data_IF_343285295349
#
_entry.id   IF_343285295349
#
_cell.length_a   1.000
_cell.length_b   1.000
_cell.length_c   1.000
_cell.angle_alpha   90.00
_cell.angle_beta   90.00
_cell.angle_gamma   90.00
#
_symmetry.space_group_name_H-M   'P 1'
#
loop_
_entity.id
_entity.type
_entity.pdbx_description
1 polymer ?
#
# COMPACT_ATOMS: atom_id res chain seq x y z
N UNK A 1 -18.56 14.57 -11.67
CA UNK A 1 -19.81 14.48 -10.72
C UNK A 1 -20.52 13.79 -10.48
N UNK A 2 -20.70 12.76 -11.85
CA UNK A 2 -21.86 11.74 -11.72
C UNK A 2 -21.03 10.35 -11.58
N UNK A 3 -19.84 10.20 -12.03
CA UNK A 3 -19.15 9.29 -11.20
C UNK A 3 -18.70 8.94 -9.89
N UNK A 4 -18.57 10.27 -9.12
CA UNK A 4 -18.62 10.47 -7.59
C UNK A 4 -19.44 9.29 -7.13
N UNK A 5 -20.70 9.76 -7.42
CA UNK A 5 -21.93 9.14 -7.02
C UNK A 5 -22.01 7.93 -7.09
N UNK A 6 -21.39 7.07 -8.25
CA UNK A 6 -21.74 6.13 -8.76
C UNK A 6 -20.87 5.26 -7.21
N UNK A 7 -19.59 5.95 -6.93
CA UNK A 7 -18.67 4.87 -6.35
C UNK A 7 -19.16 5.08 -4.80
N UNK A 8 -19.37 6.52 -4.03
CA UNK A 8 -20.47 6.68 -2.91
C UNK A 8 -21.92 5.53 -3.13
N UNK A 9 -22.30 5.31 -3.85
CA UNK A 9 -23.59 4.57 -3.27
C UNK A 9 -23.33 2.84 -3.67
N UNK A 10 -22.50 2.50 -4.30
CA UNK A 10 -21.26 1.71 -4.39
C UNK A 10 -20.47 1.39 -3.22
N UNK A 11 -19.95 1.80 -2.59
CA UNK A 11 -19.52 1.92 -1.06
C UNK A 11 -20.61 1.73 -0.34
N UNK A 12 -21.94 2.35 -0.30
CA UNK A 12 -22.45 1.55 0.88
C UNK A 12 -23.29 0.55 0.36
N UNK A 13 -24.02 0.24 -0.52
CA UNK A 13 -24.16 -1.24 -0.93
C UNK A 13 -23.32 -2.32 -0.53
N UNK A 14 -22.22 -2.41 -0.60
CA UNK A 14 -21.17 -3.04 -0.45
C UNK A 14 -20.79 -3.26 0.79
N UNK A 15 -20.41 -2.54 1.61
CA UNK A 15 -21.00 -2.29 3.48
C UNK A 15 -22.11 -3.40 3.87
N UNK A 16 -22.90 -3.37 3.53
CA UNK A 16 -23.85 -4.65 3.71
C UNK A 16 -23.93 -5.30 3.54
N UNK A 17 -23.70 -6.31 2.36
CA UNK A 17 -23.20 -7.32 1.69
C UNK A 17 -22.01 -7.78 2.53
N UNK A 18 -21.05 -7.04 2.97
CA UNK A 18 -19.53 -7.17 3.11
C UNK A 18 -20.01 -8.16 5.01
N UNK A 19 -20.53 -6.98 5.85
CA UNK A 19 -21.22 -7.62 6.84
C UNK A 19 -21.52 -8.70 7.03
N UNK A 20 -22.76 -9.41 6.16
CA UNK A 20 -23.34 -10.56 5.78
C UNK A 20 -22.51 -11.63 5.83
N UNK A 21 -21.69 -12.07 4.63
CA UNK A 21 -20.48 -12.42 3.91
C UNK A 21 -19.95 -13.11 5.22
N UNK A 22 -19.45 -12.09 6.13
CA UNK A 22 -18.41 -12.74 7.36
C UNK A 22 -18.95 -13.32 8.50
N UNK A 23 -20.07 -13.03 8.56
CA UNK A 23 -21.02 -13.34 9.71
C UNK A 23 -21.37 -14.80 9.43
N UNK A 24 -21.51 -15.33 8.04
CA UNK A 24 -21.95 -16.92 7.91
C UNK A 24 -20.62 -17.51 7.68
N UNK A 25 -19.53 -17.09 7.57
CA UNK A 25 -18.22 -17.69 8.00
C UNK A 25 -17.51 -18.12 9.02
N UNK A 26 -18.10 -17.88 10.55
CA UNK A 26 -18.21 -18.21 11.54
C UNK A 26 -18.63 -18.96 12.52
N UNK A 27 -19.63 -19.33 11.74
CA UNK A 27 -20.69 -20.67 12.13
C UNK A 27 -21.75 -20.09 13.60
N UNK A 28 -22.48 -19.04 13.64
CA UNK A 28 -23.46 -18.43 14.50
C UNK A 28 -24.55 -19.09 14.04
N UNK A 29 -24.88 -19.81 13.16
CA UNK A 29 -26.41 -19.99 12.67
C UNK A 29 -26.38 -21.47 12.08
N UNK A 30 -26.73 -22.88 13.03
CA UNK A 30 -27.17 -23.82 12.73
C UNK A 30 -28.23 -24.14 12.23
N UNK A 31 -28.45 -24.33 10.95
CA UNK A 31 -29.73 -24.64 9.92
C UNK A 31 -29.36 -26.39 9.40
N UNK A 32 -30.67 -27.12 9.42
CA UNK A 32 -30.43 -28.40 8.86
C UNK A 32 -29.63 -28.75 7.98
N UNK A 33 -29.11 -29.91 7.58
CA UNK A 33 -28.52 -31.07 6.72
C UNK A 33 -28.91 -31.09 5.27
N UNK A 34 -28.07 -31.33 4.19
CA UNK A 34 -28.85 -31.88 3.24
C UNK A 34 -29.37 -31.06 1.92
N UNK A 35 -29.28 -30.08 1.21
CA UNK A 35 -29.10 -29.75 -0.19
C UNK A 35 -28.06 -28.20 -0.33
N UNK A 36 -27.17 -28.16 0.70
CA UNK A 36 -26.30 -27.17 0.85
C UNK A 36 -25.03 -26.84 -0.01
N UNK A 37 -24.65 -27.93 -0.69
CA UNK A 37 -23.09 -27.65 -1.59
C UNK A 37 -23.30 -27.29 -2.66
N UNK A 38 -24.40 -27.25 -3.28
CA UNK A 38 -24.34 -26.45 -4.82
C UNK A 38 -24.86 -25.20 -4.80
N UNK A 39 -25.21 -24.90 -3.96
CA UNK A 39 -25.87 -23.74 -3.35
C UNK A 39 -24.64 -22.77 -2.41
N UNK A 40 -23.50 -23.24 -1.36
CA UNK A 40 -22.62 -22.74 -0.92
C UNK A 40 -21.88 -22.24 -2.36
N UNK A 41 -21.29 -23.53 -3.52
CA UNK A 41 -20.28 -23.73 -4.58
C UNK A 41 -20.68 -22.28 -5.34
N UNK A 42 -22.19 -21.82 -5.59
CA UNK A 42 -23.00 -21.37 -6.73
C UNK A 42 -22.37 -19.61 -5.00
N UNK A 43 -22.84 -19.42 -4.21
CA UNK A 43 -22.54 -18.50 -3.59
C UNK A 43 -20.92 -18.09 -3.60
N UNK A 44 -19.93 -18.89 -3.22
CA UNK A 44 -18.67 -18.75 -3.46
C UNK A 44 -17.99 -17.81 -5.11
N UNK A 45 -18.84 -18.70 -5.51
CA UNK A 45 -18.57 -18.25 -6.87
C UNK A 45 -19.60 -17.21 -7.36
N UNK A 46 -20.37 -16.70 -7.15
CA UNK A 46 -20.60 -15.16 -7.28
C UNK A 46 -19.88 -14.53 -6.41
N UNK A 47 -19.36 -14.83 -5.14
CA UNK A 47 -18.46 -13.80 -4.30
C UNK A 47 -16.88 -13.71 -4.82
N UNK A 48 -16.29 -14.72 -5.03
CA UNK A 48 -15.32 -14.56 -5.96
C UNK A 48 -15.86 -14.01 -7.30
N UNK A 49 -16.53 -13.74 -8.07
CA UNK A 49 -16.89 -12.91 -9.40
C UNK A 49 -16.81 -11.50 -8.88
N UNK A 50 -17.40 -11.75 -7.76
CA UNK A 50 -17.53 -9.62 -7.48
C UNK A 50 -16.17 -8.76 -7.05
N UNK A 51 -15.66 -10.02 -6.47
CA UNK A 51 -14.10 -9.48 -5.95
C UNK A 51 -13.22 -9.62 -7.01
N UNK A 52 -13.26 -10.15 -7.77
CA UNK A 52 -12.15 -10.17 -8.71
C UNK A 52 -12.85 -9.07 -9.66
N UNK A 53 -14.24 -8.89 -10.12
CA UNK A 53 -14.84 -7.43 -10.73
C UNK A 53 -14.87 -6.10 -9.45
N UNK A 54 -13.90 -6.23 -8.88
CA UNK A 54 -13.46 -5.23 -7.56
C UNK A 54 -12.23 -4.88 -7.54
N UNK A 55 -11.14 -6.28 -7.66
CA UNK A 55 -9.99 -5.92 -7.94
C UNK A 55 -9.51 -5.25 -9.64
N UNK A 56 -10.20 -5.60 -11.13
CA UNK A 56 -10.45 -5.08 -11.91
C UNK A 56 -10.92 -3.59 -11.60
N UNK A 57 -11.62 -3.33 -11.04
CA UNK A 57 -12.32 -1.75 -11.38
C UNK A 57 -11.10 -1.03 -10.30
N UNK A 58 -10.23 -1.33 -9.56
CA UNK A 58 -9.35 -0.89 -8.85
C UNK A 58 -8.10 -0.50 -9.73
N UNK A 59 -7.72 -1.74 -9.93
CA UNK A 59 -6.37 -1.60 -11.20
C UNK A 59 -6.78 -0.62 -12.10
N UNK A 60 -7.83 -0.55 -12.83
CA UNK A 60 -8.50 0.30 -13.73
C UNK A 60 -8.19 1.76 -13.39
N UNK A 61 -8.65 2.43 -12.06
CA UNK A 61 -8.10 3.46 -11.32
C UNK A 61 -6.49 3.86 -11.33
N UNK A 62 -6.14 2.60 -10.93
CA UNK A 62 -4.74 2.84 -10.43
C UNK A 62 -3.93 2.76 -12.28
N UNK A 63 -4.22 2.55 -13.38
CA UNK A 63 -3.62 2.82 -14.28
C UNK A 63 -3.96 4.37 -15.00
N UNK A 64 -5.37 4.86 -14.73
CA UNK A 64 -5.88 5.93 -15.05
C UNK A 64 -4.82 7.21 -14.30
N UNK A 65 -4.61 7.03 -13.01
CA UNK A 65 -3.76 7.91 -12.15
C UNK A 65 -2.41 7.77 -12.58
N UNK A 66 -2.27 6.65 -12.58
CA UNK A 66 -0.84 6.20 -13.35
C UNK A 66 0.09 7.33 -14.77
N UNK A 67 -1.06 7.44 -15.31
CA UNK A 67 -0.98 8.36 -16.84
C UNK A 67 -1.31 9.59 -16.62
N UNK A 68 -1.82 10.22 -15.97
CA UNK A 68 -2.55 11.69 -15.61
C UNK A 68 -1.09 12.36 -15.13
N UNK A 69 -0.39 11.43 -13.81
CA UNK A 69 0.11 12.27 -13.17
C UNK A 69 1.63 12.36 -12.80
N UNK A 70 2.37 11.15 -13.55
CA UNK A 70 3.53 10.65 -12.86
C UNK A 70 3.72 10.07 -11.48
N UNK A 71 2.72 9.72 -11.17
CA UNK A 71 1.79 9.79 -9.75
C UNK A 71 2.99 9.17 -8.96
N UNK A 72 3.21 9.39 -7.29
CA UNK A 72 4.24 8.44 -6.71
C UNK A 72 3.50 7.81 -5.69
N UNK A 73 3.78 6.66 -5.85
CA UNK A 73 3.12 5.33 -5.10
C UNK A 73 3.95 5.08 -3.83
N UNK A 74 3.27 5.19 -2.31
CA UNK A 74 3.59 4.97 -1.41
C UNK A 74 3.30 3.95 -0.73
N UNK A 75 3.62 2.51 -0.05
CA UNK A 75 3.14 1.29 0.09
C UNK A 75 3.99 1.25 1.70
N UNK A 76 3.27 1.11 2.84
CA UNK A 76 3.91 0.66 3.90
C UNK A 76 4.33 -0.85 4.11
N UNK A 77 5.11 -1.21 5.05
CA UNK A 77 5.26 -2.42 5.38
C UNK A 77 5.28 -3.75 4.53
N UNK A 78 5.93 -3.98 3.86
CA UNK A 78 6.26 -5.48 3.33
C UNK A 78 7.42 -5.99 3.98
N UNK A 79 7.72 -6.73 4.76
CA UNK A 79 8.75 -7.09 4.87
C UNK A 79 9.23 -8.20 4.39
N UNK A 80 8.96 -8.60 3.38
CA UNK A 80 8.86 -9.77 2.49
C UNK A 80 8.82 -9.82 0.49
N UNK A 81 8.34 -8.27 0.16
CA UNK A 81 8.78 -8.23 -1.18
C UNK A 81 10.25 -7.79 -1.60
N UNK A 82 11.26 -8.19 -0.57
CA UNK A 82 12.12 -8.27 -1.02
C UNK A 82 12.73 -8.65 -2.76
N UNK A 83 12.25 -9.72 -3.26
CA UNK A 83 12.33 -9.48 -4.80
C UNK A 83 11.74 -8.48 -5.59
N UNK A 84 10.85 -7.98 -5.32
CA UNK A 84 10.27 -6.66 -5.99
C UNK A 84 10.82 -5.23 -6.02
N UNK A 85 12.19 -5.24 -5.27
CA UNK A 85 12.70 -4.25 -5.36
C UNK A 85 13.57 -4.34 -6.97
N UNK A 86 13.41 -5.18 -7.71
CA UNK A 86 13.94 -5.33 -8.88
C UNK A 86 13.07 -4.49 -9.63
N UNK A 87 11.95 -4.66 -9.79
CA UNK A 87 11.04 -4.05 -10.52
C UNK A 87 10.61 -2.46 -10.04
N UNK A 88 11.41 -1.88 -8.68
CA UNK A 88 11.49 -0.73 -8.25
C UNK A 88 12.43 -0.07 -9.02
N UNK A 89 13.69 -0.34 -9.38
CA UNK A 89 14.63 0.57 -9.92
C UNK A 89 14.25 1.32 -10.95
N UNK A 90 13.17 0.35 -12.00
CA UNK A 90 13.16 1.42 -13.31
C UNK A 90 12.34 2.46 -13.22
N UNK A 91 11.50 2.81 -12.62
CA UNK A 91 10.44 3.50 -12.88
C UNK A 91 10.14 4.64 -11.43
N UNK A 92 10.75 4.39 -10.46
CA UNK A 92 11.10 5.29 -9.41
C UNK A 92 9.37 6.12 -8.74
N UNK A 93 8.76 5.15 -8.98
CA UNK A 93 7.30 5.71 -8.84
C UNK A 93 6.79 4.84 -7.61
N UNK A 94 7.42 3.38 -7.18
CA UNK A 94 6.72 2.73 -6.47
C UNK A 94 7.69 2.31 -4.90
N UNK A 95 7.50 3.23 -3.68
CA UNK A 95 8.32 3.34 -2.91
C UNK A 95 7.93 2.67 -1.94
N UNK A 96 8.59 1.46 -1.09
CA UNK A 96 8.67 0.48 -0.07
C UNK A 96 8.74 0.80 1.51
N UNK A 97 8.49 1.34 2.34
CA UNK A 97 8.79 1.24 3.42
C UNK A 97 8.90 0.29 4.49
N UNK A 98 9.67 -0.08 5.54
CA UNK A 98 9.56 -1.11 6.70
C UNK A 98 9.05 -0.51 7.99
N UNK A 99 8.24 0.53 8.31
CA UNK A 99 8.05 0.98 9.55
C UNK A 99 7.55 2.19 8.79
N UNK A 100 6.25 2.72 9.75
CA UNK A 100 6.06 3.88 9.75
C UNK A 100 6.62 4.36 10.77
N UNK A 101 6.80 5.77 10.88
CA UNK A 101 6.93 6.89 11.67
C UNK A 101 5.30 7.75 11.91
N UNK A 102 5.34 7.91 12.83
CA UNK A 102 4.28 8.80 13.02
C UNK A 102 4.89 10.53 12.69
N UNK A 103 4.22 10.93 11.76
CA UNK A 103 4.58 12.61 11.41
C UNK A 103 5.49 12.28 10.46
N UNK A 104 5.53 11.07 9.61
CA UNK A 104 6.43 10.69 7.96
C UNK A 104 5.97 11.99 6.79
N UNK A 105 4.19 11.68 7.05
CA UNK A 105 3.69 12.80 6.06
C UNK A 105 3.54 14.02 7.03
N UNK A 106 2.95 14.08 7.54
CA UNK A 106 2.48 15.08 8.30
C UNK A 106 3.41 16.30 8.55
N UNK A 107 4.48 15.97 8.93
CA UNK A 107 5.71 16.95 9.02
C UNK A 107 7.07 16.63 8.18
N UNK A 108 6.39 17.09 7.07
CA UNK A 108 7.12 16.52 5.82
C UNK A 108 8.30 17.34 6.03
N UNK A 109 8.73 18.79 5.74
CA UNK A 109 9.58 19.42 5.90
C UNK A 109 10.88 18.25 7.13
N UNK A 110 10.55 17.90 8.17
CA UNK A 110 11.27 17.22 9.11
C UNK A 110 11.63 16.07 8.49
N UNK A 111 10.43 15.40 7.56
CA UNK A 111 11.13 14.26 6.87
C UNK A 111 12.20 14.03 6.22
N UNK A 112 12.07 15.13 5.50
CA UNK A 112 12.89 16.10 4.31
C UNK A 112 14.37 16.58 4.86
N UNK A 113 14.44 16.92 5.75
CA UNK A 113 15.80 17.34 6.33
C UNK A 113 16.46 15.53 7.02
N UNK A 114 15.76 14.92 7.64
CA UNK A 114 15.96 13.47 7.56
C UNK A 114 17.12 13.05 6.29
N UNK A 115 15.77 12.97 5.26
CA UNK A 115 16.43 12.55 4.05
C UNK A 115 17.58 12.34 2.90
N UNK A 116 17.58 14.19 3.34
CA UNK A 116 18.77 15.06 3.01
C UNK A 116 20.00 14.69 3.71
N UNK A 117 19.75 14.58 5.11
CA UNK A 117 21.29 13.78 5.80
C UNK A 117 21.43 12.26 5.44
N UNK A 118 20.27 11.53 5.39
CA UNK A 118 20.46 10.28 4.91
C UNK A 118 21.58 10.01 3.59
N UNK A 119 20.98 10.67 2.38
CA UNK A 119 21.74 11.12 1.33
C UNK A 119 23.14 11.27 1.37
N UNK A 120 23.26 12.31 2.54
CA UNK A 120 24.61 13.03 2.57
C UNK A 120 25.55 12.12 3.35
N UNK A 121 24.95 11.39 4.32
CA UNK A 121 25.81 10.28 4.90
C UNK A 121 26.27 9.13 4.18
N UNK A 122 25.12 8.66 3.15
CA UNK A 122 25.45 7.91 2.31
C UNK A 122 26.85 8.33 0.96
N UNK A 123 26.72 9.18 0.87
CA UNK A 123 27.43 10.41 0.19
C UNK A 123 29.31 10.08 0.71
N UNK A 124 29.08 10.22 1.64
CA UNK A 124 30.12 10.16 3.02
C UNK A 124 30.84 9.05 3.22
N UNK A 125 30.00 7.95 3.19
CA UNK A 125 30.12 6.46 3.26
C UNK A 125 31.08 5.49 1.94
N UNK A 126 30.46 5.83 1.09
CA UNK A 126 30.82 5.90 -0.58
C UNK A 126 32.06 6.60 -0.73
N UNK A 127 32.23 7.50 -0.56
CA UNK A 127 33.96 8.11 -0.58
C UNK A 127 34.61 7.55 0.46
N UNK A 128 34.39 6.70 1.54
CA UNK A 128 35.33 6.66 2.17
C UNK A 128 35.56 7.24 3.32
N UNK A 129 34.90 8.57 3.66
CA UNK A 129 35.23 9.59 4.41
C UNK A 129 35.25 8.93 5.91
N UNK A 130 34.26 8.61 6.13
CA UNK A 130 33.44 7.98 7.04
C UNK A 130 34.88 6.35 7.69
N UNK A 131 35.66 6.40 6.86
CA UNK A 131 37.07 5.41 7.52
C UNK A 131 38.26 6.43 8.05
N UNK A 132 37.95 7.57 7.90
CA UNK A 132 39.17 8.62 7.76
C UNK A 132 38.98 9.09 9.38
N UNK A 133 37.72 8.96 10.47
CA UNK A 133 37.03 9.72 11.53
C UNK A 133 37.77 8.39 12.66
N UNK A 134 37.78 8.86 13.72
CA UNK A 134 38.28 8.40 14.47
C UNK A 134 37.22 7.06 14.93
N UNK A 135 37.70 6.14 15.39
CA UNK A 135 36.94 4.57 15.34
C UNK A 135 35.94 4.56 16.31
N UNK A 136 35.40 5.80 17.44
CA UNK A 136 33.99 6.09 18.13
C UNK A 136 33.19 6.84 16.97
N UNK A 137 33.28 7.67 16.66
CA UNK A 137 32.86 8.73 15.52
C UNK A 137 32.23 7.84 14.25
N UNK A 138 33.51 7.43 13.83
CA UNK A 138 32.87 6.42 12.46
C UNK A 138 31.45 5.18 13.04
N UNK A 139 31.65 4.79 14.16
CA UNK A 139 30.87 3.76 14.70
C UNK A 139 29.53 4.79 14.98
N UNK A 140 29.43 5.39 15.89
CA UNK A 140 28.18 6.57 15.72
C UNK A 140 27.36 7.13 14.40
N UNK A 141 28.33 6.99 13.09
CA UNK A 141 27.68 7.52 12.40
C UNK A 141 27.15 6.38 11.27
N UNK A 142 28.11 5.27 11.66
CA UNK A 142 27.54 4.18 10.81
C UNK A 142 26.14 3.40 11.21
N UNK A 143 25.96 3.59 12.60
CA UNK A 143 24.77 3.32 13.53
C UNK A 143 23.90 4.17 12.80
N UNK A 144 24.12 5.84 12.93
CA UNK A 144 22.82 6.36 12.32
C UNK A 144 22.67 5.99 11.13
N UNK A 145 23.39 5.71 10.26
CA UNK A 145 23.32 5.92 8.74
C UNK A 145 22.44 4.43 8.84
N UNK A 146 22.64 2.99 9.44
CA UNK A 146 21.78 2.31 9.40
C UNK A 146 20.46 2.47 9.99
N UNK A 147 20.18 2.76 10.96
CA UNK A 147 18.65 3.77 11.42
C UNK A 147 18.28 4.36 10.46
N UNK A 148 19.25 5.31 9.74
CA UNK A 148 18.17 6.00 8.37
C UNK A 148 18.09 5.56 7.24
N UNK A 149 18.73 4.59 6.96
CA UNK A 149 18.47 2.85 6.16
C UNK A 149 17.02 2.40 6.32
N UNK A 150 16.92 1.84 7.67
CA UNK A 150 15.82 0.99 7.88
C UNK A 150 14.60 2.03 7.61
N UNK A 151 14.27 2.77 8.15
CA UNK A 151 12.73 3.93 8.40
C UNK A 151 12.92 4.84 6.44
N UNK A 152 13.94 5.39 6.62
CA UNK A 152 13.90 6.31 4.91
C UNK A 152 14.29 5.96 3.66
N UNK A 153 15.08 4.57 3.77
CA UNK A 153 15.63 3.55 2.70
C UNK A 153 14.45 3.22 1.08
N UNK A 154 12.91 3.37 2.14
CA UNK A 154 12.31 3.36 0.84
C UNK A 154 11.67 4.44 0.39
N UNK A 155 11.56 5.75 1.12
CA UNK A 155 11.48 7.17 0.74
C UNK A 155 12.52 7.87 0.34
N UNK A 156 13.76 7.31 0.06
CA UNK A 156 14.94 7.83 -0.44
C UNK A 156 14.89 8.88 -1.79
N UNK A 157 14.18 8.47 -2.56
CA UNK A 157 13.57 9.14 -3.76
C UNK A 157 12.41 10.20 -3.75
N UNK A 158 11.96 10.01 -2.85
CA UNK A 158 10.86 11.09 -2.69
C UNK A 158 11.35 12.74 -2.56
N UNK A 159 10.69 13.36 -3.59
CA UNK A 159 11.02 14.67 -3.40
C UNK A 159 9.69 15.47 -2.57
N UNK A 160 8.80 15.02 -2.33
CA UNK A 160 7.49 15.21 -2.05
C UNK A 160 6.10 14.61 -1.98
N UNK A 161 5.17 14.85 -1.37
CA UNK A 161 3.91 14.09 -0.57
C UNK A 161 3.71 12.55 -1.63
N UNK A 162 3.52 11.74 -1.22
CA UNK A 162 2.81 10.81 -2.57
C UNK A 162 1.32 11.02 -2.97
N UNK A 163 0.93 10.85 -4.05
CA UNK A 163 -0.36 11.18 -4.83
C UNK A 163 -1.03 9.75 -4.04
N UNK A 164 -0.79 8.95 -3.91
CA UNK A 164 -1.95 7.31 -3.45
C UNK A 164 -0.67 6.84 -2.52
N UNK A 165 -1.26 6.56 -2.03
CA UNK A 165 -0.48 5.40 -0.62
C UNK A 165 -1.86 4.07 -0.47
N UNK A 166 -0.89 2.70 -0.88
CA UNK A 166 -1.11 1.38 -0.58
C UNK A 166 -1.14 0.78 0.97
N UNK A 167 -1.94 0.63 1.77
CA UNK A 167 -2.12 0.16 3.00
C UNK A 167 -1.60 -1.34 2.98
N UNK A 168 -1.32 -2.33 3.59
CA UNK A 168 -1.84 -3.53 3.97
C UNK A 168 -1.82 -3.42 5.79
N UNK A 169 -2.44 -4.30 6.20
CA UNK A 169 -2.96 -4.07 7.89
C UNK A 169 -3.57 -3.36 8.47
N UNK A 170 -4.37 -2.88 8.30
CA UNK A 170 -4.99 -1.45 8.84
C UNK A 170 -4.93 -1.17 10.19
N UNK A 171 -5.38 -2.47 10.84
CA UNK A 171 -4.87 -1.99 12.73
C UNK A 171 -3.84 -1.86 12.74
N UNK A 172 -2.58 -2.82 12.49
CA UNK A 172 -0.83 -1.77 12.88
C UNK A 172 -0.69 -0.71 11.93
N UNK A 173 -1.50 -0.72 11.12
CA UNK A 173 -1.13 0.74 10.23
C UNK A 173 -1.63 1.59 10.49
N UNK A 174 -2.83 1.96 11.45
CA UNK A 174 -3.85 3.12 11.74
C UNK A 174 -3.08 4.54 11.62
N UNK A 175 -2.08 4.66 11.77
CA UNK A 175 -1.45 6.07 11.86
C UNK A 175 -1.17 6.56 10.23
N UNK A 176 -0.60 5.77 9.36
CA UNK A 176 -0.39 5.73 8.31
C UNK A 176 -1.82 6.46 7.53
N UNK A 177 -3.04 5.43 8.10
CA UNK A 177 -4.08 6.31 7.77
C UNK A 177 -4.65 7.44 8.19
N UNK A 178 -4.41 7.57 9.29
CA UNK A 178 -5.06 8.81 9.55
C UNK A 178 -3.89 10.40 9.28
N UNK A 179 -2.77 10.13 8.93
CA UNK A 179 -1.99 11.58 8.26
C UNK A 179 -2.47 11.11 7.24
N UNK A 180 -2.58 10.39 5.90
CA UNK A 180 -3.05 10.23 4.75
C UNK A 180 -4.63 11.23 4.81
N UNK A 181 -5.29 10.60 5.46
CA UNK A 181 -7.30 11.16 5.73
C UNK A 181 -6.72 12.67 6.18
N UNK A 182 -5.70 13.10 6.84
CA UNK A 182 -5.16 14.68 7.19
C UNK A 182 -4.91 15.33 6.08
N UNK A 183 -4.57 15.10 5.03
CA UNK A 183 -3.70 15.74 3.89
C UNK A 183 -4.24 15.34 2.87
N UNK A 184 -5.99 14.87 2.86
CA UNK A 184 -5.90 14.51 1.65
C UNK A 184 -5.73 13.24 0.52
N UNK A 185 -4.80 12.57 1.20
CA UNK A 185 -4.26 11.40 0.47
C UNK A 185 -4.80 10.62 -0.23
N UNK A 186 -5.57 9.78 -0.90
CA UNK A 186 -6.22 9.03 -1.14
C UNK A 186 -5.31 7.43 -1.08
N UNK A 187 -6.31 6.82 -0.15
CA UNK A 187 -5.79 5.81 0.64
C UNK A 187 -6.59 4.11 -0.11
N UNK A 188 -5.42 3.21 -0.57
CA UNK A 188 -6.15 2.07 -1.20
C UNK A 188 -5.95 0.81 0.04
N UNK A 189 -6.46 0.09 0.90
CA UNK A 189 -5.94 -0.73 1.97
C UNK A 189 -6.39 -1.97 1.80
N UNK A 190 -5.61 -2.96 1.74
CA UNK A 190 -5.86 -4.40 1.97
C UNK A 190 -7.04 -4.73 3.47
N UNK A 191 -7.87 -5.04 3.17
CA UNK A 191 -9.24 -5.31 4.28
C UNK A 191 -9.05 -6.66 4.80
N UNK A 192 -9.02 -7.43 6.06
CA UNK A 192 -9.50 -8.55 5.92
C UNK A 192 -10.60 -8.37 7.09
N UNK A 193 -10.99 -9.73 7.71
CA UNK A 193 -12.50 -9.90 8.36
C UNK A 193 -12.62 -8.93 9.52
N UNK A 194 -11.29 -8.53 10.45
CA UNK A 194 -11.45 -7.46 11.53
C UNK A 194 -10.98 -6.36 11.20
N UNK A 195 -11.37 -5.55 9.80
CA UNK A 195 -11.25 -4.14 9.45
C UNK A 195 -12.13 -3.23 9.31
N UNK A 196 -11.91 -2.16 9.38
CA UNK A 196 -13.26 -1.38 9.20
C UNK A 196 -13.17 -0.68 7.89
N UNK A 197 -13.93 -0.57 7.16
CA UNK A 197 -13.54 -0.55 5.61
C UNK A 197 -14.20 1.07 4.83
N UNK A 198 -14.51 1.73 6.57
CA UNK A 198 -14.62 3.25 5.88
C UNK A 198 -13.46 3.96 5.93
N UNK A 199 -12.55 3.42 6.83
CA UNK A 199 -10.99 4.22 7.11
C UNK A 199 -10.23 4.47 5.87
N UNK A 200 -10.28 3.68 4.96
CA UNK A 200 -9.91 3.73 3.72
C UNK A 200 -10.88 4.26 2.22
N UNK A 201 -10.30 5.03 1.66
CA UNK A 201 -11.05 5.34 0.57
C UNK A 201 -11.50 4.03 -0.72
N UNK A 202 -10.53 3.08 -0.37
CA UNK A 202 -10.82 1.95 -1.28
C UNK A 202 -9.69 0.99 -0.97
N UNK A 203 -11.63 0.37 -0.64
CA UNK A 203 -10.83 -1.09 0.09
C UNK A 203 -10.98 -2.50 -0.28
N UNK A 204 -10.08 -3.41 -0.73
CA UNK A 204 -9.67 -4.50 -1.04
C UNK A 204 -9.62 -5.56 -0.76
N UNK A 205 -10.79 -6.66 -0.78
CA UNK A 205 -11.22 -7.49 0.81
C UNK A 205 -9.54 -8.71 0.44
N UNK A 206 -9.01 -8.44 1.28
CA UNK A 206 -7.69 -9.87 1.16
C UNK A 206 -7.45 -10.27 2.36
N UNK A 207 -6.47 -11.35 2.40
CA UNK A 207 -6.17 -11.99 3.69
C UNK A 207 -4.95 -11.19 4.27
N UNK A 208 -4.79 -10.69 4.98
CA UNK A 208 -3.64 -10.17 5.45
C UNK A 208 -2.45 -10.92 6.20
N UNK A 209 -3.14 -12.15 6.76
CA UNK A 209 -1.97 -12.64 7.38
C UNK A 209 -1.20 -13.51 6.51
N UNK A 210 -1.82 -13.86 5.45
CA UNK A 210 -1.25 -14.62 4.49
C UNK A 210 -0.37 -13.67 3.11
N UNK A 211 0.93 -14.09 3.49
CA UNK A 211 1.97 -13.43 2.76
C UNK A 211 1.75 -13.65 1.21
N UNK A 212 1.41 -15.16 0.84
CA UNK A 212 1.04 -14.91 -0.58
C UNK A 212 -0.06 -14.32 -0.67
N UNK A 213 -1.37 -14.38 -0.51
CA UNK A 213 -2.16 -13.39 -0.88
C UNK A 213 -2.08 -12.07 -1.05
N UNK A 214 -1.28 -11.71 -0.28
CA UNK A 214 -0.21 -10.08 -0.08
C UNK A 214 -0.05 -9.70 -1.73
N UNK A 215 0.91 -10.85 -1.23
CA UNK A 215 1.98 -11.11 -2.78
C UNK A 215 1.27 -10.62 -4.03
N UNK A 216 0.44 -11.78 -4.07
CA UNK A 216 -0.95 -11.73 -5.38
C UNK A 216 -1.32 -10.64 -5.64
N UNK A 217 -1.58 -9.79 -4.99
CA UNK A 217 -2.57 -8.79 -5.10
C UNK A 217 -1.55 -7.41 -5.19
N UNK A 218 -0.83 -7.04 -4.52
CA UNK A 218 0.50 -6.08 -4.62
C UNK A 218 1.28 -6.02 -5.68
N UNK A 219 1.43 -7.34 -6.28
CA UNK A 219 2.46 -7.40 -7.17
C UNK A 219 1.10 -7.41 -9.00
N UNK A 220 -0.30 -7.20 -8.64
CA UNK A 220 -0.93 -7.41 -10.21
C UNK A 220 -1.65 -5.54 -9.53
N UNK A 221 -1.40 -4.95 -8.82
CA UNK A 221 -1.26 -3.25 -8.90
C UNK A 221 -0.43 -3.00 -9.12
N UNK A 222 1.16 -3.28 -8.77
CA UNK A 222 2.15 -2.70 -9.19
C UNK A 222 2.34 -2.90 -10.62
N UNK A 223 2.02 -3.96 -11.06
CA UNK A 223 2.32 -4.32 -12.23
C UNK A 223 1.31 -3.16 -13.62
N UNK A 224 -0.09 -3.02 -12.69
CA UNK A 224 -1.42 -2.44 -13.75
C UNK A 224 -1.00 -0.57 -13.50
N UNK A 225 -0.24 -0.57 -12.49
CA UNK A 225 1.10 1.09 -12.26
C UNK A 225 1.62 1.11 -13.37
N UNK A 226 2.74 -0.04 -13.18
CA UNK A 226 3.67 0.33 -14.63
C UNK A 226 3.40 0.44 -15.93
N UNK A 227 2.17 -0.33 -16.09
CA UNK A 227 1.42 -0.22 -17.28
C UNK A 227 0.37 0.75 -17.73
N UNK A 228 0.07 1.16 -16.96
CA UNK A 228 -0.46 2.83 -17.03
C UNK A 228 0.57 3.70 -17.41
N UNK A 229 1.84 3.56 -16.92
CA UNK A 229 2.92 4.70 -16.94
C UNK A 229 3.41 4.51 -18.09
N UNK A 230 3.49 3.24 -18.27
CA UNK A 230 4.16 2.74 -19.58
C UNK A 230 3.24 3.27 -21.07
N UNK A 231 1.72 2.81 -20.84
CA UNK A 231 0.82 3.47 -21.87
C UNK A 231 1.29 5.01 -22.04
N UNK A 232 1.17 5.91 -20.97
CA UNK A 232 0.82 6.80 -20.97
C UNK A 232 2.34 7.55 -22.22
N UNK A 233 3.18 6.98 -21.56
CA UNK A 233 4.90 6.98 -21.95
C UNK A 233 4.87 6.89 -23.88
N UNK A 234 3.97 6.15 -24.04
CA UNK A 234 3.93 5.57 -25.58
C UNK A 234 2.83 6.58 -26.34
N UNK A 235 2.18 7.60 -25.56
CA UNK A 235 1.00 8.06 -25.84
C UNK A 235 1.63 9.96 -26.17
N UNK A 236 2.50 10.25 -25.67
CA UNK A 236 3.12 11.44 -25.38
C UNK A 236 4.35 11.38 -27.41
#
# INVERSE_FOLDING_TARGET
>A
MQEDIGISIWKRRWKQEFILVMVLGNGILEWHLISLQSIKVFILQIRLGLLVFYQKLVIKFLMQQAGENNSKLLVPKIKQLIQLRELQYGLGAIMLIKKWLGGMLTNWATTETRLQKFRDLRTEQKSGRLNRLPKRDAAMLKRQLSRLQTYLGGIKYMTGLPDIVIIVDQQEEYTALRECTTLGIPTICLIDTNCDPDLADISIPANDDAIASIRLILNKLVFAICEGRSSYIRNL
#
